data_IF_392926306146
#
_entry.id   IF_392926306146
#
_cell.length_a   1.000
_cell.length_b   1.000
_cell.length_c   1.000
_cell.angle_alpha   90.00
_cell.angle_beta   90.00
_cell.angle_gamma   90.00
#
_symmetry.space_group_name_H-M   'P 1'
#
loop_
_entity.id
_entity.type
_entity.pdbx_description
1 polymer ?
#
# COMPACT_ATOMS: atom_id res chain seq x y z
N UNK A 1 17.97 -6.39 -20.39
CA UNK A 1 17.62 -5.39 -18.95
C UNK A 1 16.05 -5.98 -18.88
N UNK A 2 15.96 -6.89 -17.60
CA UNK A 2 14.25 -7.34 -17.67
C UNK A 2 13.82 -6.71 -17.18
N UNK A 3 12.52 -6.06 -17.65
CA UNK A 3 11.68 -5.49 -16.57
C UNK A 3 11.59 -6.25 -15.47
N UNK A 4 11.36 -5.52 -14.26
CA UNK A 4 11.17 -5.95 -12.98
C UNK A 4 10.09 -6.23 -12.78
N UNK A 5 9.57 -7.62 -12.98
CA UNK A 5 7.93 -7.67 -12.48
C UNK A 5 7.51 -7.46 -11.61
N UNK A 6 6.67 -6.27 -11.35
CA UNK A 6 6.35 -5.73 -10.21
C UNK A 6 5.47 -6.74 -9.22
N UNK A 7 5.83 -6.73 -8.22
CA UNK A 7 5.68 -7.64 -7.01
C UNK A 7 4.94 -6.95 -5.85
N UNK A 8 3.69 -7.71 -5.40
CA UNK A 8 2.96 -7.29 -4.38
C UNK A 8 3.95 -6.62 -3.20
N UNK A 9 4.97 -7.15 -2.95
CA UNK A 9 6.17 -6.89 -2.18
C UNK A 9 6.58 -5.60 -2.36
N UNK A 10 7.00 -5.22 -3.64
CA UNK A 10 7.61 -3.88 -4.25
C UNK A 10 6.12 -2.53 -3.54
N UNK A 11 4.74 -3.22 -4.39
CA UNK A 11 4.24 -2.30 -4.19
C UNK A 11 3.82 -2.28 -2.91
N UNK A 12 3.86 -2.66 -1.54
CA UNK A 12 4.06 -2.76 -0.06
C UNK A 12 4.97 -1.82 0.14
N UNK A 13 6.20 -2.27 -0.24
CA UNK A 13 7.63 -1.31 -0.17
C UNK A 13 7.36 0.22 -0.24
N UNK A 14 6.78 0.26 -1.76
CA UNK A 14 6.81 1.61 -2.39
C UNK A 14 5.30 2.36 -1.50
N UNK A 15 4.30 1.96 -0.87
CA UNK A 15 2.82 2.68 -0.09
C UNK A 15 3.90 2.70 1.56
N UNK A 16 4.11 1.53 2.07
CA UNK A 16 5.05 2.18 3.51
C UNK A 16 6.16 2.51 3.73
N UNK A 17 7.10 3.28 2.65
CA UNK A 17 7.93 3.70 2.76
C UNK A 17 7.57 5.03 2.53
N UNK A 18 6.78 5.66 1.36
CA UNK A 18 6.25 7.02 1.39
C UNK A 18 5.29 7.61 2.41
N UNK A 19 3.94 6.32 2.66
CA UNK A 19 3.57 6.76 4.05
C UNK A 19 4.75 7.20 4.98
N UNK A 20 5.84 6.27 5.59
CA UNK A 20 6.69 6.21 6.57
C UNK A 20 7.25 8.05 6.27
N UNK A 21 7.65 8.28 5.15
CA UNK A 21 8.34 9.59 4.62
C UNK A 21 7.25 10.96 4.90
N UNK A 22 6.13 10.47 4.65
CA UNK A 22 5.07 11.56 4.68
C UNK A 22 5.04 12.01 6.52
N UNK A 23 3.88 10.67 7.42
CA UNK A 23 3.49 11.10 8.43
C UNK A 23 4.31 10.14 9.65
N UNK A 24 5.63 9.74 9.36
CA UNK A 24 6.86 9.02 10.36
C UNK A 24 6.29 7.68 10.48
N UNK A 25 7.07 7.25 11.48
CA UNK A 25 7.23 5.22 10.92
C UNK A 25 6.13 4.73 11.28
N UNK A 26 5.86 3.67 10.20
CA UNK A 26 4.87 2.58 9.93
C UNK A 26 4.59 1.85 11.13
N UNK A 27 3.46 1.85 11.76
CA UNK A 27 2.73 1.28 12.91
C UNK A 27 3.15 -0.19 13.27
N UNK A 28 3.30 -0.81 13.99
CA UNK A 28 3.26 -2.47 14.05
C UNK A 28 2.03 -3.11 14.03
N UNK A 29 1.03 -2.64 14.03
CA UNK A 29 -0.54 -3.04 14.76
C UNK A 29 -0.79 -3.48 12.93
N UNK A 30 -0.50 -2.50 12.10
CA UNK A 30 -1.26 -2.36 10.44
C UNK A 30 -0.14 -3.55 9.71
N UNK A 31 -1.03 -3.84 8.93
CA UNK A 31 -0.58 -4.41 7.37
C UNK A 31 -0.96 -4.09 6.53
N UNK A 32 -0.63 -4.06 5.26
CA UNK A 32 -0.84 -3.88 4.30
C UNK A 32 -0.77 -4.94 3.09
N UNK A 33 -1.85 -6.18 2.74
CA UNK A 33 -1.96 -6.82 1.69
C UNK A 33 -1.76 -6.70 0.36
N UNK A 34 -0.94 -7.47 -0.63
CA UNK A 34 -1.24 -6.85 -2.18
C UNK A 34 -1.07 -8.15 -2.63
N UNK A 35 -2.18 -8.51 -3.15
CA UNK A 35 -2.63 -9.77 -3.66
C UNK A 35 -2.95 -9.73 -4.90
N UNK A 36 -2.70 -10.90 -6.32
CA UNK A 36 -3.19 -10.47 -7.36
C UNK A 36 -4.89 -10.72 -7.72
N UNK A 37 -5.69 -10.19 -8.08
CA UNK A 37 -7.14 -10.26 -9.12
C UNK A 37 -6.98 -9.92 -10.36
N UNK A 38 -6.91 -11.49 -10.81
CA UNK A 38 -7.44 -11.40 -12.22
C UNK A 38 -5.95 -10.54 -13.24
N UNK A 39 -6.29 -9.73 -14.12
CA UNK A 39 -5.14 -8.64 -14.70
C UNK A 39 -4.89 -7.32 -13.78
N UNK A 40 -5.40 -7.83 -12.29
CA UNK A 40 -5.34 -6.46 -11.36
C UNK A 40 -4.10 -6.96 -10.34
N UNK A 41 -4.15 -5.83 -9.42
CA UNK A 41 -3.79 -6.10 -7.97
C UNK A 41 -4.73 -5.61 -6.75
N UNK A 42 -5.22 -5.76 -5.80
CA UNK A 42 -5.39 -5.30 -5.04
C UNK A 42 -4.60 -5.39 -3.38
N UNK A 43 -5.25 -4.24 -3.01
CA UNK A 43 -4.87 -3.40 -1.78
C UNK A 43 -5.46 -3.23 -0.72
N UNK A 44 -5.36 -4.17 0.12
CA UNK A 44 -6.24 -4.26 1.72
C UNK A 44 -5.11 -3.59 2.66
N UNK A 45 -5.66 -2.86 3.71
CA UNK A 45 -4.87 -2.36 5.37
C UNK A 45 -6.04 -3.04 6.08
N UNK A 46 -4.95 -3.21 6.96
CA UNK A 46 -5.83 -3.64 8.45
C UNK A 46 -6.67 -3.01 9.26
N UNK A 47 -7.84 -3.04 9.35
CA UNK A 47 -8.68 -2.27 9.74
C UNK A 47 -8.96 -2.44 11.36
N UNK A 48 -9.21 -0.66 11.32
CA UNK A 48 -8.60 -0.33 13.07
C UNK A 48 -9.23 0.87 13.39
N UNK A 49 -9.99 0.74 14.51
CA UNK A 49 -10.76 1.90 15.28
C UNK A 49 -9.32 3.03 15.98
N UNK A 50 -8.16 2.69 15.98
CA UNK A 50 -7.12 3.68 16.77
C UNK A 50 -7.24 4.33 15.91
N UNK A 51 -7.30 6.05 16.69
CA UNK A 51 -7.28 6.93 15.48
C UNK A 51 -6.19 7.31 14.66
N UNK A 52 -4.79 7.43 14.93
CA UNK A 52 -3.31 7.26 14.64
C UNK A 52 -3.12 6.32 13.78
N UNK A 53 -3.74 4.74 13.75
CA UNK A 53 -3.49 3.47 12.92
C UNK A 53 -4.55 4.10 11.49
N UNK A 54 -5.57 4.60 11.53
CA UNK A 54 -6.61 5.41 10.58
C UNK A 54 -5.76 6.24 10.05
N UNK A 55 -5.30 7.21 10.54
CA UNK A 55 -4.63 8.39 9.83
C UNK A 55 -3.02 7.61 8.64
N UNK A 56 -2.89 6.35 9.57
CA UNK A 56 -1.36 5.51 8.51
C UNK A 56 -2.54 4.73 7.49
N UNK A 57 -3.52 4.29 7.40
CA UNK A 57 -4.77 3.26 6.77
C UNK A 57 -4.95 4.49 5.71
N UNK A 58 -5.77 5.35 6.05
CA UNK A 58 -5.73 6.46 5.03
C UNK A 58 -5.07 7.23 4.20
N UNK A 59 -3.75 7.74 4.99
CA UNK A 59 -2.62 8.04 3.78
C UNK A 59 -1.84 6.60 2.99
N UNK A 60 -2.14 5.23 3.55
CA UNK A 60 -1.52 4.75 2.63
C UNK A 60 -2.32 4.36 1.32
N UNK A 61 -3.71 3.84 1.57
CA UNK A 61 -4.81 3.83 0.17
C UNK A 61 -4.73 5.29 -0.73
N UNK A 62 -4.30 6.45 -0.06
CA UNK A 62 -4.60 7.28 -0.75
C UNK A 62 -2.68 6.97 -2.05
N UNK A 63 -2.08 6.80 -1.30
CA UNK A 63 -0.56 6.23 -1.96
C UNK A 63 -1.03 5.44 -2.87
N UNK A 64 -1.68 4.11 -2.65
CA UNK A 64 -2.29 2.76 -3.45
C UNK A 64 -3.23 3.80 -4.45
N UNK A 65 -3.98 4.87 -4.64
CA UNK A 65 -4.80 5.10 -5.81
C UNK A 65 -4.15 5.74 -6.85
N UNK A 66 -2.94 6.41 -5.74
CA UNK A 66 -1.75 6.72 -6.82
C UNK A 66 -0.86 6.36 -8.05
N UNK A 67 -0.73 5.29 -7.42
CA UNK A 67 -0.37 3.76 -8.04
C UNK A 67 -1.21 3.25 -8.75
N UNK A 68 -2.12 3.29 -9.03
CA UNK A 68 -3.37 2.53 -9.81
C UNK A 68 -3.06 2.73 -11.33
N UNK A 69 -2.79 3.57 -11.87
CA UNK A 69 -2.66 3.62 -13.25
C UNK A 69 -1.45 2.93 -13.61
N UNK A 70 0.37 2.85 -13.05
CA UNK A 70 1.07 2.46 -13.19
C UNK A 70 1.11 0.75 -12.80
N UNK A 71 0.09 0.11 -11.93
CA UNK A 71 0.12 -1.33 -11.64
C UNK A 71 -0.98 -1.65 -11.83
N UNK A 72 -2.46 -1.42 -12.22
CA UNK A 72 -3.70 -1.66 -12.11
C UNK A 72 -3.85 -2.24 -10.82
N UNK A 73 -3.89 -1.00 -9.79
CA UNK A 73 -3.75 -1.11 -8.47
C UNK A 73 -5.28 -0.73 -7.81
N UNK A 74 -5.72 -1.29 -7.22
CA UNK A 74 -7.14 -1.17 -6.75
C UNK A 74 -7.19 -1.41 -5.17
N UNK A 75 -7.50 -0.37 -4.65
CA UNK A 75 -8.02 -0.01 -2.89
C UNK A 75 -8.88 -0.10 -2.62
#
# INVERSE_FOLDING_TARGET
MGKTETTPTEIIRMISAEATRLIGPWPSNLDIFVFRVDDSWECLITPTNNPTEAKFRDVALQIGLSLERSFKLRV
#
